data_IF_095318390528
#
_entry.id   IF_095318390528
#
_cell.length_a   1.000
_cell.length_b   1.000
_cell.length_c   1.000
_cell.angle_alpha   90.00
_cell.angle_beta   90.00
_cell.angle_gamma   90.00
#
_symmetry.space_group_name_H-M   'P 1'
#
loop_
_entity.id
_entity.type
_entity.pdbx_description
1 polymer ?
#
# COMPACT_ATOMS: atom_id res chain seq x y z
N UNK A 1 -19.87 -27.43 -2.61
CA UNK A 1 -18.94 -27.18 -1.34
C UNK A 1 -19.08 -25.81 -1.05
N UNK A 2 -19.76 -25.33 0.06
CA UNK A 2 -19.81 -24.03 1.09
C UNK A 2 -18.80 -23.52 1.68
N UNK A 3 -17.53 -22.78 0.91
CA UNK A 3 -16.07 -22.59 1.53
C UNK A 3 -16.92 -21.23 2.77
N UNK A 4 -15.56 -21.27 3.72
CA UNK A 4 -15.66 -20.17 5.09
C UNK A 4 -15.98 -18.54 4.11
N UNK A 5 -14.39 -18.64 2.54
CA UNK A 5 -14.57 -17.67 1.95
C UNK A 5 -16.38 -17.66 1.07
N UNK A 6 -17.07 -18.53 0.69
CA UNK A 6 -18.11 -18.14 0.20
C UNK A 6 -19.56 -17.72 0.82
N UNK A 7 -19.29 -18.27 2.18
CA UNK A 7 -20.32 -17.70 3.30
C UNK A 7 -19.90 -16.40 3.33
N UNK A 8 -18.77 -15.86 3.85
CA UNK A 8 -18.48 -14.29 3.81
C UNK A 8 -18.71 -13.43 2.48
N UNK A 9 -18.43 -14.01 1.57
CA UNK A 9 -18.80 -12.98 0.79
C UNK A 9 -20.25 -13.26 0.49
N UNK A 10 -21.17 -13.92 0.58
CA UNK A 10 -22.59 -14.03 0.49
C UNK A 10 -23.38 -13.29 1.89
N UNK A 11 -22.65 -13.43 2.64
CA UNK A 11 -23.06 -11.97 4.06
C UNK A 11 -22.36 -10.30 3.64
N UNK A 12 -21.34 -10.11 2.94
CA UNK A 12 -20.92 -9.09 2.33
C UNK A 12 -21.97 -8.42 1.45
N UNK A 13 -22.71 -9.08 0.51
CA UNK A 13 -23.77 -8.59 -0.13
C UNK A 13 -24.53 -7.04 0.63
N UNK A 14 -24.41 -7.41 1.84
CA UNK A 14 -25.37 -7.08 2.40
C UNK A 14 -25.20 -6.08 3.47
N UNK A 15 -23.57 -5.60 3.32
CA UNK A 15 -22.66 -4.87 4.18
C UNK A 15 -23.03 -3.59 3.36
N UNK A 16 -22.66 -2.44 4.57
CA UNK A 16 -23.05 -1.09 3.65
C UNK A 16 -21.91 -0.52 2.32
N UNK A 17 -22.28 0.23 1.63
CA UNK A 17 -21.60 0.38 0.62
C UNK A 17 -20.17 0.57 0.20
N UNK A 18 -19.50 1.41 1.45
CA UNK A 18 -17.79 1.85 2.07
C UNK A 18 -17.45 0.20 2.11
N UNK A 19 -17.99 -0.63 3.06
CA UNK A 19 -17.19 -1.90 3.23
C UNK A 19 -17.35 -2.98 2.43
N UNK A 20 -18.07 -2.75 1.49
CA UNK A 20 -18.21 -3.22 0.03
C UNK A 20 -17.25 -2.84 -1.17
N UNK A 21 -16.98 -1.70 -1.20
CA UNK A 21 -16.26 -1.04 -2.22
C UNK A 21 -14.43 -1.27 -1.53
N UNK A 22 -14.45 -1.51 -0.11
CA UNK A 22 -13.34 -2.03 0.50
C UNK A 22 -12.73 -3.19 -0.32
N UNK A 23 -13.79 -3.85 0.35
CA UNK A 23 -13.16 -5.41 -0.33
C UNK A 23 -13.33 -5.98 -1.36
N UNK A 24 -13.96 -5.12 -2.46
CA UNK A 24 -13.55 -5.35 -3.57
C UNK A 24 -12.22 -4.40 -4.23
N UNK A 25 -12.14 -3.67 -3.68
CA UNK A 25 -10.52 -3.20 -3.71
C UNK A 25 -9.28 -4.08 -3.61
N UNK A 26 -9.63 -5.02 -2.09
CA UNK A 26 -8.69 -5.64 -1.48
C UNK A 26 -8.93 -7.48 -2.44
N UNK A 27 -10.10 -7.95 -2.86
CA UNK A 27 -9.61 -8.67 -4.09
C UNK A 27 -9.04 -8.66 -5.34
N UNK A 28 -9.25 -7.32 -5.49
CA UNK A 28 -8.40 -6.30 -7.28
C UNK A 28 -6.79 -6.55 -6.33
N UNK A 29 -6.43 -5.81 -5.64
CA UNK A 29 -5.18 -5.50 -5.25
C UNK A 29 -4.55 -7.14 -5.00
N UNK A 30 -5.11 -8.45 -4.36
CA UNK A 30 -4.98 -9.47 -4.04
C UNK A 30 -4.41 -10.37 -5.84
N UNK A 31 -5.67 -10.47 -6.48
CA UNK A 31 -5.23 -10.38 -7.93
C UNK A 31 -4.24 -9.79 -8.78
N UNK A 32 -4.19 -8.47 -8.56
CA UNK A 32 -3.16 -8.38 -9.13
C UNK A 32 -1.45 -8.35 -8.66
N UNK A 33 -1.42 -9.20 -7.32
CA UNK A 33 -0.57 -9.40 -6.60
C UNK A 33 -0.18 -11.45 -6.88
N UNK A 34 -1.51 -11.89 -7.58
CA UNK A 34 -1.17 -13.52 -8.06
C UNK A 34 -0.07 -13.42 -8.72
N UNK A 35 1.06 -14.36 -9.14
CA UNK A 35 1.51 -14.24 -9.65
C UNK A 35 2.84 -13.30 -10.21
N UNK A 36 2.68 -12.44 -9.81
CA UNK A 36 4.30 -11.33 -9.30
C UNK A 36 5.16 -11.88 -9.03
N UNK A 37 5.14 -13.07 -7.83
CA UNK A 37 6.60 -13.71 -7.27
C UNK A 37 6.73 -12.77 -6.13
N UNK A 38 7.66 -13.02 -5.61
CA UNK A 38 8.10 -12.20 -4.14
C UNK A 38 8.53 -10.96 -4.95
N UNK A 39 8.03 -10.10 -4.10
CA UNK A 39 8.65 -8.57 -4.69
C UNK A 39 9.98 -8.59 -4.20
N UNK A 40 10.59 -8.35 -5.32
CA UNK A 40 12.60 -7.93 -4.69
C UNK A 40 12.39 -6.44 -5.32
N UNK A 41 13.24 -5.57 -4.56
CA UNK A 41 13.76 -4.74 -4.57
C UNK A 41 14.60 -4.19 -5.51
N UNK A 42 14.18 -3.30 -6.97
CA UNK A 42 15.70 -3.34 -7.97
C UNK A 42 16.84 -2.42 -7.00
N UNK A 43 18.27 -3.03 -7.21
CA UNK A 43 19.14 -2.31 -7.04
C UNK A 43 19.09 -0.63 -6.35
N UNK A 44 18.44 -0.20 -7.49
CA UNK A 44 18.21 1.59 -7.21
C UNK A 44 17.45 1.51 -5.71
N UNK A 45 16.64 0.84 -5.85
CA UNK A 45 15.50 0.92 -5.02
C UNK A 45 15.90 0.58 -3.42
N UNK A 46 17.07 -0.59 -3.13
CA UNK A 46 18.30 -1.11 -2.45
C UNK A 46 19.21 0.27 -1.78
N UNK A 47 19.51 0.80 -3.32
CA UNK A 47 20.89 1.97 -2.53
C UNK A 47 19.87 2.95 -2.27
N UNK A 48 18.74 3.23 -2.49
CA UNK A 48 17.74 4.34 -1.88
C UNK A 48 17.50 4.23 -0.85
N UNK A 49 16.91 3.32 -0.25
CA UNK A 49 17.01 2.33 1.14
C UNK A 49 17.88 2.69 2.06
N UNK A 50 19.32 2.11 1.60
CA UNK A 50 20.33 2.16 2.08
C UNK A 50 20.67 3.67 2.51
N UNK A 51 20.76 4.38 1.39
CA UNK A 51 21.02 6.18 1.55
C UNK A 51 20.15 6.68 3.00
N UNK A 52 18.54 6.31 2.19
CA UNK A 52 17.80 6.81 3.67
C UNK A 52 18.22 6.16 4.92
N UNK A 53 18.88 5.31 5.53
CA UNK A 53 19.13 4.70 6.00
C UNK A 53 20.24 5.64 7.25
N UNK A 54 21.33 5.55 6.27
CA UNK A 54 22.62 6.54 6.55
C UNK A 54 21.78 7.78 7.00
N UNK A 55 20.79 8.26 6.34
CA UNK A 55 20.64 10.04 6.33
C UNK A 55 19.89 9.87 7.64
N UNK A 56 18.61 8.90 8.31
CA UNK A 56 18.51 9.11 9.75
C UNK A 56 19.34 8.79 10.73
N UNK A 57 20.56 7.44 10.52
CA UNK A 57 21.30 7.93 11.65
C UNK A 57 22.01 8.75 11.44
N UNK A 58 22.53 9.82 10.83
CA UNK A 58 23.18 11.07 10.61
C UNK A 58 22.00 12.16 11.36
N UNK A 59 20.80 12.32 11.42
CA UNK A 59 20.20 12.99 12.06
C UNK A 59 19.24 13.94 10.81
N UNK A 60 19.54 13.55 8.91
CA UNK A 60 19.41 14.29 8.51
C UNK A 60 17.81 14.03 7.91
N UNK A 61 16.88 14.78 8.81
CA UNK A 61 15.42 14.54 8.07
C UNK A 61 15.05 16.20 7.85
N UNK A 62 14.49 15.96 6.66
CA UNK A 62 13.75 16.98 6.66
C UNK A 62 12.72 17.73 7.32
N UNK A 63 12.88 19.50 7.39
CA UNK A 63 11.73 20.11 8.16
C UNK A 63 10.68 19.57 7.81
N UNK A 64 9.32 20.36 8.64
CA UNK A 64 8.01 20.06 8.31
C UNK A 64 7.47 20.95 7.37
N UNK A 65 8.12 22.30 7.20
CA UNK A 65 8.00 23.36 5.78
C UNK A 65 8.11 22.34 5.03
N UNK A 66 9.72 22.00 4.69
CA UNK A 66 9.58 21.13 3.43
C UNK A 66 9.03 20.06 2.86
N UNK A 67 8.42 19.20 4.37
CA UNK A 67 7.64 18.08 3.50
C UNK A 67 6.23 18.25 3.22
N UNK A 68 5.45 19.71 3.83
CA UNK A 68 4.36 20.11 3.65
C UNK A 68 4.50 21.11 2.10
N UNK A 69 5.39 21.66 2.06
CA UNK A 69 6.01 22.00 0.82
C UNK A 69 5.51 21.10 -0.94
N UNK A 70 6.33 20.02 -0.34
CA UNK A 70 6.84 18.93 -1.11
C UNK A 70 5.41 18.16 -1.64
N UNK A 71 4.63 18.36 -0.11
CA UNK A 71 3.29 17.39 -0.49
C UNK A 71 1.95 18.01 -1.07
N UNK A 72 2.31 19.64 -0.56
CA UNK A 72 1.57 20.22 -1.66
C UNK A 72 1.31 20.12 -2.97
N UNK A 73 2.55 19.97 -3.68
CA UNK A 73 2.66 19.79 -5.42
C UNK A 73 1.91 18.56 -5.40
N UNK A 74 1.25 17.38 -5.00
CA UNK A 74 0.26 16.89 -5.04
C UNK A 74 -0.96 16.55 -4.79
N UNK A 75 -1.39 17.64 -3.96
CA UNK A 75 -2.93 18.02 -3.68
C UNK A 75 -3.92 18.86 -4.86
N UNK A 76 -3.14 18.69 -6.33
CA UNK A 76 -4.07 19.09 -7.07
C UNK A 76 -5.34 18.38 -7.71
#
# INVERSE_FOLDING_TARGET
>A
MNSALGNLLKRAESWPEEARRELEQLARDIEAEIGKGEYRATASELAGIDRGMRDSASGKFAAAEQVEEALGKLRR
#
